data_IF_051669450244
#
_entry.id   IF_051669450244
#
_cell.length_a   1.000
_cell.length_b   1.000
_cell.length_c   1.000
_cell.angle_alpha   90.00
_cell.angle_beta   90.00
_cell.angle_gamma   90.00
#
_symmetry.space_group_name_H-M   'P 1'
#
loop_
_entity.id
_entity.type
_entity.pdbx_description
1 polymer ?
#
# COMPACT_ATOMS: atom_id res chain seq x y z
N UNK A 1 -14.16 21.29 9.91
CA UNK A 1 -14.20 20.39 11.17
C UNK A 1 -15.15 19.49 10.61
N UNK A 2 -16.02 19.09 9.92
CA UNK A 2 -16.71 17.89 9.30
C UNK A 2 -16.23 17.52 8.34
N UNK A 3 -15.66 18.32 7.36
CA UNK A 3 -15.01 17.86 5.93
C UNK A 3 -13.50 17.47 6.17
N UNK A 4 -12.92 17.78 7.04
CA UNK A 4 -11.61 17.46 7.71
C UNK A 4 -11.58 15.82 8.22
N UNK A 5 -12.83 15.72 9.29
CA UNK A 5 -13.42 14.19 9.72
C UNK A 5 -13.60 13.49 8.30
N UNK A 6 -14.40 14.11 7.16
CA UNK A 6 -15.00 13.01 6.07
C UNK A 6 -13.49 12.38 5.62
N UNK A 7 -12.59 13.57 5.32
CA UNK A 7 -11.54 13.40 4.22
C UNK A 7 -10.67 12.37 5.08
N UNK A 8 -10.59 12.18 6.17
CA UNK A 8 -9.34 11.71 7.38
C UNK A 8 -9.85 10.39 6.73
N UNK A 9 -11.36 10.18 7.75
CA UNK A 9 -12.32 9.10 7.53
C UNK A 9 -12.32 8.10 6.56
N UNK A 10 -12.79 8.87 4.92
CA UNK A 10 -12.32 8.24 3.96
C UNK A 10 -11.11 7.73 3.53
N UNK A 11 -9.75 8.88 4.03
CA UNK A 11 -8.77 8.50 3.18
C UNK A 11 -7.63 7.05 4.40
N UNK A 12 -8.30 7.34 5.79
CA UNK A 12 -8.07 6.11 6.55
C UNK A 12 -8.57 4.79 6.09
N UNK A 13 -9.69 4.88 6.09
CA UNK A 13 -11.16 3.38 5.88
C UNK A 13 -10.07 2.86 4.76
N UNK A 14 -10.42 3.43 3.11
CA UNK A 14 -10.89 2.97 2.18
C UNK A 14 -9.01 2.14 1.43
N UNK A 15 -8.44 3.29 1.85
CA UNK A 15 -7.20 2.39 1.76
C UNK A 15 -6.50 1.55 2.16
N UNK A 16 -6.65 1.28 3.32
CA UNK A 16 -6.41 0.52 4.20
C UNK A 16 -7.13 -0.61 3.99
N UNK A 17 -8.26 -0.71 4.18
CA UNK A 17 -9.20 -1.87 4.05
C UNK A 17 -8.65 -2.60 2.55
N UNK A 18 -8.63 -1.70 1.63
CA UNK A 18 -8.45 -2.26 -0.04
C UNK A 18 -6.68 -3.09 -0.06
N UNK A 19 -5.93 -2.59 0.71
CA UNK A 19 -4.48 -3.15 0.63
C UNK A 19 -4.61 -4.41 1.64
N UNK A 20 -5.09 -4.71 2.52
CA UNK A 20 -5.73 -5.76 3.76
C UNK A 20 -6.51 -6.89 2.76
N UNK A 21 -7.45 -6.08 1.61
CA UNK A 21 -8.69 -7.23 0.77
C UNK A 21 -7.15 -7.36 -0.21
N UNK A 22 -6.87 -7.09 -0.85
CA UNK A 22 -5.93 -7.59 -1.96
C UNK A 22 -4.40 -8.26 -1.11
N UNK A 23 -4.42 -8.34 -0.06
CA UNK A 23 -2.98 -9.02 0.86
C UNK A 23 -4.15 -10.20 0.51
N UNK A 24 -4.89 -10.56 1.08
CA UNK A 24 -5.52 -11.46 1.78
C UNK A 24 -5.79 -12.44 0.38
N UNK A 25 -6.72 -11.79 -0.19
CA UNK A 25 -7.19 -12.25 -1.79
C UNK A 25 -5.74 -13.48 -2.39
N UNK A 26 -4.52 -12.65 -2.40
CA UNK A 26 -3.47 -13.29 -2.89
C UNK A 26 -2.57 -14.03 -1.92
N UNK A 27 -2.64 -14.09 -0.82
CA UNK A 27 -2.45 -15.31 0.16
C UNK A 27 -3.48 -16.17 -0.21
N UNK A 28 -4.61 -16.47 -0.24
CA UNK A 28 -5.64 -17.07 -0.76
C UNK A 28 -5.45 -18.11 -1.96
N UNK A 29 -5.22 -17.22 -3.08
CA UNK A 29 -5.28 -17.61 -4.59
C UNK A 29 -3.41 -18.21 -4.18
N UNK A 30 -2.69 -18.43 -3.53
CA UNK A 30 -1.33 -19.04 -3.34
C UNK A 30 -0.86 -19.72 -2.17
N UNK A 31 -1.31 -20.93 -2.23
CA UNK A 31 -1.46 -21.61 -0.55
C UNK A 31 -0.04 -21.74 -0.13
N UNK A 32 0.51 -21.82 -0.88
CA UNK A 32 2.66 -22.50 -0.26
C UNK A 32 2.72 -20.67 -0.16
N UNK A 33 2.56 -19.64 -0.26
CA UNK A 33 2.53 -18.05 0.51
C UNK A 33 2.10 -18.08 1.63
N UNK A 34 0.41 -18.62 2.02
CA UNK A 34 -0.18 -18.51 3.32
C UNK A 34 0.27 -19.86 3.91
N UNK A 35 1.12 -20.66 4.04
CA UNK A 35 1.09 -22.02 4.38
C UNK A 35 2.91 -21.19 5.12
N UNK A 36 3.45 -20.45 4.49
CA UNK A 36 4.70 -19.97 4.80
C UNK A 36 4.21 -18.33 5.67
N UNK A 37 3.61 -17.62 5.31
CA UNK A 37 3.30 -16.67 6.39
C UNK A 37 3.03 -17.58 7.71
N UNK A 38 1.84 -18.75 7.85
CA UNK A 38 1.66 -19.05 9.03
C UNK A 38 2.81 -20.02 9.80
N UNK A 39 3.61 -20.20 9.30
CA UNK A 39 4.75 -21.19 9.68
C UNK A 39 5.92 -20.00 10.46
N UNK A 40 5.68 -18.79 10.08
CA UNK A 40 6.55 -17.45 10.29
C UNK A 40 5.85 -16.77 11.72
N UNK A 41 4.51 -17.00 11.34
CA UNK A 41 3.67 -16.20 13.00
C UNK A 41 3.94 -17.52 13.97
N UNK A 42 3.42 -18.43 13.44
CA UNK A 42 3.60 -19.70 14.35
C UNK A 42 5.31 -19.54 15.33
N UNK A 43 6.31 -19.02 14.58
CA UNK A 43 7.68 -18.96 14.98
C UNK A 43 7.83 -17.91 15.94
N UNK A 44 7.13 -17.02 15.44
CA UNK A 44 7.71 -15.80 16.19
C UNK A 44 6.42 -15.23 17.74
N UNK A 45 5.55 -15.76 17.08
CA UNK A 45 4.34 -15.74 18.23
C UNK A 45 4.11 -16.86 19.49
N UNK A 46 4.52 -18.22 18.76
CA UNK A 46 4.13 -19.43 19.44
C UNK A 46 2.72 -19.56 20.01
N UNK A 47 2.60 -19.71 21.32
CA UNK A 47 0.84 -19.79 21.82
C UNK A 47 0.65 -18.92 22.52
N UNK A 48 0.80 -17.67 22.19
CA UNK A 48 0.78 -16.24 22.41
C UNK A 48 -0.56 -15.41 21.60
N UNK A 49 -1.60 -14.97 21.93
CA UNK A 49 -2.43 -14.05 21.23
C UNK A 49 -2.15 -13.04 21.16
N UNK A 50 -1.24 -12.35 21.86
CA UNK A 50 -1.08 -10.96 21.74
C UNK A 50 0.75 -10.82 21.14
N UNK A 51 -0.29 -9.79 20.24
CA UNK A 51 1.00 -8.91 19.44
C UNK A 51 1.69 -8.23 19.97
N UNK A 52 3.53 -8.32 19.86
CA UNK A 52 4.01 -6.89 20.41
C UNK A 52 4.75 -6.14 19.37
N UNK A 53 5.19 -4.81 19.72
CA UNK A 53 6.11 -3.97 18.90
C UNK A 53 6.87 -5.16 18.24
N UNK A 54 8.15 -5.58 19.00
CA UNK A 54 8.96 -6.25 18.22
C UNK A 54 8.33 -7.51 17.45
N UNK A 55 7.40 -8.66 17.66
CA UNK A 55 6.78 -8.90 17.14
C UNK A 55 6.63 -8.76 15.68
N UNK A 56 6.09 -7.90 15.41
CA UNK A 56 6.29 -6.89 13.88
C UNK A 56 7.34 -6.81 13.27
N UNK A 57 8.15 -6.48 13.93
CA UNK A 57 9.90 -6.41 13.50
C UNK A 57 10.42 -7.90 12.81
N UNK A 58 9.94 -8.72 13.48
CA UNK A 58 10.42 -9.93 13.47
C UNK A 58 9.80 -10.68 12.11
N UNK A 59 8.49 -10.51 11.97
CA UNK A 59 7.44 -11.08 10.68
C UNK A 59 7.64 -10.50 9.59
N UNK A 60 9.21 -10.77 8.86
CA UNK A 60 9.82 -10.16 7.94
C UNK A 60 9.07 -10.53 6.27
N UNK A 61 8.81 -11.81 6.56
CA UNK A 61 7.90 -12.58 5.20
C UNK A 61 6.68 -12.02 5.19
N UNK A 62 5.86 -11.88 6.61
CA UNK A 62 4.62 -11.37 6.14
C UNK A 62 4.70 -9.76 5.62
N UNK A 63 5.55 -9.09 6.06
CA UNK A 63 5.77 -7.85 5.99
C UNK A 63 6.12 -7.80 4.56
N UNK A 64 7.19 -8.72 3.65
CA UNK A 64 7.12 -8.59 2.15
C UNK A 64 5.89 -9.50 1.78
N UNK A 65 5.08 -9.85 1.83
CA UNK A 65 3.50 -10.30 0.95
C UNK A 65 3.27 -8.97 1.15
N UNK A 66 3.18 -8.34 2.17
CA UNK A 66 2.30 -7.00 1.82
C UNK A 66 2.74 -5.71 1.46
N UNK A 67 4.06 -5.70 1.31
CA UNK A 67 4.78 -4.89 1.04
C UNK A 67 4.42 -4.90 -1.44
N UNK A 68 4.20 -6.12 -1.66
CA UNK A 68 4.25 -7.08 -2.94
C UNK A 68 2.67 -6.63 -2.99
N UNK A 69 2.17 -6.88 -2.46
CA UNK A 69 0.70 -6.46 -2.68
C UNK A 69 0.20 -5.52 -2.76
N UNK A 70 0.94 -4.27 -2.14
CA UNK A 70 0.81 -2.60 -2.82
C UNK A 70 1.69 -2.47 -3.58
N UNK A 71 2.44 -3.11 -4.40
CA UNK A 71 3.39 -3.04 -5.33
C UNK A 71 2.38 -3.55 -6.47
N UNK A 72 2.00 -4.56 -6.48
CA UNK A 72 0.44 -4.64 -7.38
C UNK A 72 -1.03 -4.14 -7.57
N UNK A 73 -1.18 -3.91 -6.17
CA UNK A 73 -2.36 -3.52 -5.75
C UNK A 73 -2.20 -2.16 -5.33
N UNK A 74 -1.95 -1.33 -5.49
CA UNK A 74 -1.51 0.23 -5.11
C UNK A 74 -3.09 1.21 -4.55
N UNK A 75 -3.29 1.02 -3.05
CA UNK A 75 -4.74 1.80 -3.29
C UNK A 75 -4.65 3.09 -3.43
N UNK A 76 -3.52 3.85 -3.55
CA UNK A 76 -3.31 5.01 -4.22
C UNK A 76 -2.44 5.24 -5.26
N UNK A 77 -3.11 4.83 -6.89
CA UNK A 77 -2.41 4.06 -8.12
C UNK A 77 -1.43 5.56 -8.31
N UNK A 78 -2.08 6.99 -8.20
CA UNK A 78 -1.26 8.21 -8.93
C UNK A 78 -0.91 9.30 -8.26
N UNK A 79 -0.45 9.99 -8.37
CA UNK A 79 -0.21 11.45 -7.47
C UNK A 79 -0.62 12.41 -8.83
N UNK A 80 -1.04 14.15 -7.90
CA UNK A 80 -1.51 14.85 -9.19
C UNK A 80 -0.50 16.04 -8.65
N UNK A 81 0.30 16.90 -9.65
CA UNK A 81 0.84 18.18 -9.47
C UNK A 81 0.52 18.78 -10.54
N UNK A 82 0.50 20.19 -10.16
CA UNK A 82 0.49 21.20 -11.25
C UNK A 82 1.65 21.85 -11.50
N UNK A 83 1.50 22.19 -12.42
CA UNK A 83 3.24 22.75 -13.01
C UNK A 83 2.76 24.60 -12.64
N UNK A 84 4.26 25.30 -12.29
CA UNK A 84 4.16 26.71 -11.88
C UNK A 84 4.27 27.03 -13.09
N UNK A 85 5.22 26.50 -13.52
CA UNK A 85 5.89 27.00 -15.00
C UNK A 85 6.01 26.33 -15.84
N UNK A 86 6.43 26.48 -16.95
CA UNK A 86 6.85 25.92 -17.88
C UNK A 86 7.95 24.89 -17.98
N UNK A 87 7.52 23.55 -18.44
CA UNK A 87 8.70 21.90 -17.80
C UNK A 87 8.61 21.43 -19.09
N UNK A 88 9.60 21.02 -19.07
CA UNK A 88 10.19 20.36 -20.77
C UNK A 88 10.66 18.78 -20.07
N UNK A 89 10.11 18.28 -20.66
CA UNK A 89 10.15 16.73 -20.54
C UNK A 89 10.28 15.81 -21.53
N UNK A 90 11.70 15.29 -21.94
CA UNK A 90 12.08 14.39 -22.94
C UNK A 90 11.76 15.26 -24.12
N UNK A 91 11.97 16.33 -24.28
CA UNK A 91 11.91 17.44 -25.42
C UNK A 91 10.22 17.76 -25.88
N UNK A 92 9.31 17.54 -24.66
CA UNK A 92 7.76 18.00 -24.70
C UNK A 92 8.02 19.06 -23.81
N UNK A 93 7.54 20.37 -24.50
CA UNK A 93 6.80 21.38 -23.78
C UNK A 93 5.47 21.36 -23.41
N UNK A 94 5.28 21.06 -21.69
CA UNK A 94 4.42 21.07 -20.63
C UNK A 94 3.99 22.94 -20.45
N UNK A 95 2.99 23.02 -20.37
CA UNK A 95 2.59 24.87 -20.33
C UNK A 95 3.10 24.92 -19.13
N UNK A 96 2.46 25.81 -18.10
CA UNK A 96 2.61 26.67 -16.93
C UNK A 96 0.90 26.03 -16.89
N UNK A 97 0.85 26.16 -15.50
CA UNK A 97 -0.68 25.17 -14.43
C UNK A 97 -1.15 24.63 -15.23
N UNK A 98 -0.74 23.16 -16.08
CA UNK A 98 -1.14 22.32 -16.38
C UNK A 98 -0.93 21.37 -15.24
N UNK A 99 -1.82 20.46 -15.54
CA UNK A 99 -2.00 19.50 -14.16
C UNK A 99 -1.88 17.63 -14.88
N UNK A 100 -0.42 17.30 -14.15
CA UNK A 100 0.33 16.07 -14.25
C UNK A 100 -0.06 15.03 -13.75
N UNK A 101 -0.59 13.84 -13.85
CA UNK A 101 -0.83 13.23 -12.91
C UNK A 101 0.34 11.81 -13.21
N UNK A 102 0.96 11.49 -12.07
CA UNK A 102 2.09 10.66 -12.35
C UNK A 102 1.42 9.34 -11.69
N UNK A 103 1.47 8.22 -12.63
CA UNK A 103 0.70 7.09 -12.22
C UNK A 103 2.39 5.96 -12.11
N UNK A 104 2.22 4.94 -11.03
CA UNK A 104 3.41 4.61 -10.18
C UNK A 104 2.80 2.93 -10.47
N UNK A 105 1.73 2.39 -11.42
CA UNK A 105 1.47 1.33 -11.67
C UNK A 105 1.74 1.53 -13.29
N UNK A 106 2.34 0.41 -13.32
CA UNK A 106 2.31 -0.45 -14.91
C UNK A 106 2.56 -1.71 -14.52
#
# INVERSE_FOLDING_TARGET
MVDDFITFFVAGQETTANALSFCFLEMGRNSDILIKAREEVDRVLGERSEITYQDVNELKYCSAIFKESLRLYPPAPAISRQTKDVLTVNGCEIPENSQLIVIYFI
#
